data_IF_349813924241
#
_entry.id   IF_349813924241
#
_cell.length_a   1.000
_cell.length_b   1.000
_cell.length_c   1.000
_cell.angle_alpha   90.00
_cell.angle_beta   90.00
_cell.angle_gamma   90.00
#
_symmetry.space_group_name_H-M   'P 1'
#
loop_
_entity.id
_entity.type
_entity.pdbx_description
1 polymer ?
#
# COMPACT_ATOMS: atom_id res chain seq x y z
N UNK A 1 -6.91 -8.82 2.24
CA UNK A 1 -7.93 -9.26 1.58
C UNK A 1 -8.73 -8.02 1.01
N UNK A 2 -9.30 -7.30 1.92
CA UNK A 2 -10.27 -5.95 1.66
C UNK A 2 -9.61 -5.44 0.18
N UNK A 3 -8.89 -4.68 0.95
CA UNK A 3 -7.46 -3.73 0.78
C UNK A 3 -7.47 -4.28 -0.92
N UNK A 4 -6.74 -5.28 -1.51
CA UNK A 4 -6.29 -5.92 -2.56
C UNK A 4 -7.95 -6.38 -3.45
N UNK A 5 -8.82 -6.63 -2.91
CA UNK A 5 -10.09 -6.62 -3.68
C UNK A 5 -10.52 -5.23 -4.20
N UNK A 6 -10.41 -4.33 -3.36
CA UNK A 6 -10.40 -2.84 -3.60
C UNK A 6 -9.81 -2.24 -4.89
N UNK A 7 -8.41 -2.93 -4.87
CA UNK A 7 -7.21 -1.91 -5.36
C UNK A 7 -7.38 -2.61 -6.72
N UNK A 8 -7.43 -3.77 -6.93
CA UNK A 8 -7.37 -5.06 -8.16
C UNK A 8 -9.00 -4.59 -8.59
N UNK A 9 -10.02 -4.79 -7.99
CA UNK A 9 -11.60 -5.02 -8.63
C UNK A 9 -11.30 -3.23 -9.08
N UNK A 10 -11.46 -2.41 -8.41
CA UNK A 10 -11.50 -1.19 -8.77
C UNK A 10 -10.45 -0.83 -9.98
N UNK A 11 -9.32 -1.41 -10.51
CA UNK A 11 -8.41 -1.35 -11.60
C UNK A 11 -8.98 -1.88 -13.04
N UNK A 12 -10.07 -3.33 -12.66
CA UNK A 12 -10.50 -4.37 -13.43
C UNK A 12 -11.47 -3.51 -14.10
N UNK A 13 -12.66 -2.58 -13.16
CA UNK A 13 -13.66 -1.91 -13.55
C UNK A 13 -13.38 -0.64 -13.73
N UNK A 14 -12.58 0.10 -13.95
CA UNK A 14 -11.60 1.45 -14.90
C UNK A 14 -11.28 1.29 -16.42
N UNK A 15 -10.81 -0.03 -16.16
CA UNK A 15 -10.43 -0.53 -17.57
C UNK A 15 -11.51 -0.88 -18.62
N UNK A 16 -12.84 -1.71 -17.53
CA UNK A 16 -13.87 -1.85 -18.91
C UNK A 16 -14.85 -0.57 -18.56
N UNK A 17 -14.73 0.53 -18.20
CA UNK A 17 -15.70 1.73 -18.15
C UNK A 17 -15.08 2.88 -18.54
N UNK A 18 -13.47 2.97 -18.91
CA UNK A 18 -12.49 3.67 -19.86
C UNK A 18 -11.38 3.09 -20.37
N UNK A 19 -11.57 2.45 -21.30
CA UNK A 19 -11.12 1.87 -22.14
C UNK A 19 -10.10 1.94 -22.75
N UNK A 20 -9.85 3.38 -23.19
CA UNK A 20 -9.66 4.74 -23.95
C UNK A 20 -8.96 6.04 -22.94
N UNK A 21 -9.17 5.25 -21.96
CA UNK A 21 -8.80 6.67 -20.93
C UNK A 21 -7.72 6.22 -19.72
N UNK A 22 -6.59 6.48 -19.82
CA UNK A 22 -5.61 5.64 -19.09
C UNK A 22 -5.85 7.20 -17.80
N UNK A 23 -6.15 8.11 -17.91
CA UNK A 23 -6.33 9.14 -16.72
C UNK A 23 -7.72 8.85 -15.59
N UNK A 24 -8.82 8.65 -16.93
CA UNK A 24 -9.69 8.38 -15.56
C UNK A 24 -9.80 7.51 -15.16
N UNK A 25 -9.07 5.96 -15.70
CA UNK A 25 -8.87 4.58 -15.24
C UNK A 25 -8.24 4.79 -13.96
N UNK A 26 -7.41 5.49 -13.99
CA UNK A 26 -6.35 5.92 -12.83
C UNK A 26 -7.16 7.23 -11.39
N UNK A 27 -7.95 7.99 -11.81
CA UNK A 27 -8.56 8.37 -11.25
C UNK A 27 -9.90 7.48 -10.57
N UNK A 28 -10.42 6.37 -11.30
CA UNK A 28 -11.35 5.98 -10.52
C UNK A 28 -10.55 4.87 -9.75
N UNK A 29 -9.63 4.35 -10.14
CA UNK A 29 -8.70 3.35 -8.94
C UNK A 29 -8.38 4.08 -7.91
N UNK A 30 -7.93 4.85 -7.85
CA UNK A 30 -7.53 5.94 -6.63
C UNK A 30 -8.57 6.12 -5.97
N UNK A 31 -9.51 6.98 -6.62
CA UNK A 31 -10.75 7.17 -5.54
C UNK A 31 -11.64 6.13 -5.02
N UNK A 32 -11.61 4.41 -5.28
CA UNK A 32 -11.91 3.63 -4.74
C UNK A 32 -10.91 3.06 -3.69
N UNK A 33 -9.36 3.02 -3.77
CA UNK A 33 -8.83 2.79 -3.04
C UNK A 33 -9.01 3.85 -1.63
N UNK A 34 -8.73 4.88 -1.73
CA UNK A 34 -8.96 5.79 -0.85
C UNK A 34 -9.95 5.81 -0.12
N UNK A 35 -11.34 4.85 -0.66
CA UNK A 35 -12.69 5.05 -0.03
C UNK A 35 -12.44 3.37 1.00
N UNK A 36 -11.80 2.56 0.03
CA UNK A 36 -11.35 0.93 0.90
C UNK A 36 -10.56 1.44 2.25
N UNK A 37 -9.59 2.93 2.05
CA UNK A 37 -8.32 2.46 3.21
C UNK A 37 -8.89 2.96 3.89
N UNK A 38 -9.63 3.90 4.18
CA UNK A 38 -10.67 4.92 4.93
C UNK A 38 -11.91 4.46 5.68
N UNK A 39 -12.09 3.33 4.63
CA UNK A 39 -13.00 2.04 5.66
C UNK A 39 -12.47 1.33 6.56
N UNK A 40 -11.79 0.59 5.95
CA UNK A 40 -11.11 -0.73 6.67
C UNK A 40 -9.81 -0.32 7.72
N UNK A 41 -9.35 1.02 7.56
CA UNK A 41 -8.75 1.50 8.58
C UNK A 41 -9.45 1.88 9.70
N UNK A 42 -10.48 2.46 9.05
CA UNK A 42 -11.65 2.33 10.29
C UNK A 42 -12.50 1.25 11.55
N UNK A 43 -12.71 0.82 10.57
CA UNK A 43 -13.29 -0.52 11.00
C UNK A 43 -12.36 -1.37 11.66
N UNK A 44 -11.22 -1.63 11.47
CA UNK A 44 -10.07 -2.35 12.08
C UNK A 44 -8.87 -1.86 12.80
N UNK A 45 -9.22 -0.43 12.85
CA UNK A 45 -8.00 0.76 13.81
C UNK A 45 -8.10 -0.19 15.34
N UNK A 46 -8.66 -0.43 15.50
CA UNK A 46 -8.97 -1.02 17.16
C UNK A 46 -8.34 -2.76 17.20
N UNK A 47 -7.85 -3.09 16.29
CA UNK A 47 -8.12 -4.41 16.42
C UNK A 47 -6.16 -4.59 15.83
N UNK A 48 -6.19 -4.95 14.32
CA UNK A 48 -4.88 -4.15 13.92
C UNK A 48 -5.09 -3.77 12.52
N UNK A 49 -5.11 -2.71 11.93
CA UNK A 49 -5.04 -1.86 10.79
C UNK A 49 -3.52 -1.52 9.83
N UNK A 50 -2.51 -2.03 10.66
CA UNK A 50 -1.27 -2.11 9.83
C UNK A 50 -1.36 -2.47 8.40
N UNK A 51 -1.74 -3.45 7.77
CA UNK A 51 -2.52 -4.02 6.32
C UNK A 51 -0.97 -3.86 5.32
N UNK A 52 -0.02 -3.66 5.80
CA UNK A 52 1.44 -3.03 5.20
C UNK A 52 2.59 -3.63 6.25
N UNK A 53 3.34 -4.53 5.31
CA UNK A 53 4.79 -5.31 6.33
C UNK A 53 5.58 -3.97 6.46
N UNK A 54 5.54 -2.61 5.69
CA UNK A 54 6.40 -1.59 6.05
C UNK A 54 5.92 -0.71 7.34
N UNK A 55 4.49 -0.82 7.34
CA UNK A 55 3.86 -0.29 8.79
C UNK A 55 4.16 -1.30 9.72
N UNK A 56 3.95 -2.34 9.72
CA UNK A 56 4.04 -3.72 10.54
C UNK A 56 5.64 -3.49 11.14
N UNK A 57 6.47 -3.61 10.24
CA UNK A 57 8.34 -3.47 10.44
C UNK A 57 8.35 -2.24 10.96
N UNK A 58 7.70 -1.23 10.89
CA UNK A 58 7.98 0.33 11.26
C UNK A 58 7.69 0.49 12.73
N UNK A 59 6.63 -0.19 13.60
CA UNK A 59 5.60 -0.29 14.65
C UNK A 59 6.44 -1.11 15.21
N UNK A 60 7.55 -2.41 15.06
CA UNK A 60 8.35 -2.73 15.70
C UNK A 60 9.61 -2.28 15.68
N UNK A 61 10.00 -1.20 14.94
CA UNK A 61 11.29 -0.76 14.83
C UNK A 61 11.50 0.45 15.77
N UNK A 62 10.11 1.12 16.03
CA UNK A 62 9.80 1.99 16.70
C UNK A 62 9.13 1.45 18.66
N UNK A 63 9.25 0.38 18.67
CA UNK A 63 8.78 -0.13 19.82
C UNK A 63 7.35 -0.23 20.18
N UNK A 64 6.48 0.33 19.06
CA UNK A 64 4.88 -0.21 18.84
C UNK A 64 4.28 -1.69 18.92
N UNK A 65 5.20 -2.40 18.50
CA UNK A 65 4.59 -3.89 18.07
C UNK A 65 5.93 -4.72 18.71
N UNK A 66 5.75 -5.94 19.64
CA UNK A 66 6.68 -6.86 19.78
C UNK A 66 7.01 -7.84 18.66
N UNK A 67 8.72 -8.10 18.73
CA UNK A 67 9.26 -8.34 17.31
C UNK A 67 8.40 -9.94 17.03
N UNK A 68 7.78 -10.82 18.37
CA UNK A 68 7.31 -12.34 17.99
C UNK A 68 6.07 -12.13 16.61
N UNK A 69 5.24 -10.90 16.75
CA UNK A 69 4.05 -10.46 16.18
C UNK A 69 4.49 -10.51 14.64
N UNK A 70 5.95 -9.71 14.34
CA UNK A 70 5.97 -9.42 12.97
C UNK A 70 5.94 -10.15 12.22
N UNK A 71 6.39 -11.28 12.15
CA UNK A 71 6.22 -12.22 10.73
C UNK A 71 5.39 -12.97 10.86
N UNK A 72 4.30 -13.64 12.12
CA UNK A 72 2.93 -14.11 11.68
C UNK A 72 2.11 -12.99 11.06
N UNK A 73 1.92 -11.53 11.38
CA UNK A 73 1.14 -10.21 10.65
C UNK A 73 1.79 -10.69 9.30
N UNK A 74 2.90 -10.13 9.31
CA UNK A 74 3.40 -9.93 7.46
C UNK A 74 3.33 -11.28 6.82
N UNK A 75 2.88 -12.48 7.18
CA UNK A 75 2.83 -13.42 6.60
C UNK A 75 0.94 -13.59 6.18
N UNK A 76 0.14 -12.99 6.92
CA UNK A 76 -1.18 -13.01 6.85
C UNK A 76 -1.38 -11.79 6.30
N UNK A 77 -0.91 -10.99 5.60
CA UNK A 77 -0.97 -9.77 5.10
C UNK A 77 -0.40 -10.15 3.55
N UNK A 78 0.28 -10.92 3.32
CA UNK A 78 0.73 -11.51 1.91
C UNK A 78 -0.26 -12.51 1.41
N UNK A 79 -0.87 -13.47 2.56
CA UNK A 79 -1.47 -14.46 2.18
C UNK A 79 -2.98 -13.90 2.01
N UNK A 80 -3.14 -12.86 3.20
CA UNK A 80 -4.66 -11.96 2.52
C UNK A 80 -4.49 -11.53 1.33
N UNK A 81 -3.42 -10.71 1.04
CA UNK A 81 -3.36 -10.01 -0.10
C UNK A 81 -3.93 -10.80 -1.60
N UNK A 82 -3.11 -11.91 -1.18
CA UNK A 82 -2.76 -12.80 -2.42
C UNK A 82 -4.15 -13.54 -2.90
N UNK A 83 -5.24 -13.76 -1.80
CA UNK A 83 -6.90 -14.53 -1.75
C UNK A 83 -7.48 -12.81 -2.07
N UNK A 84 -7.20 -11.82 -1.90
CA UNK A 84 -8.38 -10.56 -1.70
C UNK A 84 -7.85 -10.31 -3.79
N UNK A 85 -6.50 -10.22 -3.89
CA UNK A 85 -6.34 -10.37 -5.78
C UNK A 85 -7.45 -11.47 -6.24
N UNK A 86 -7.18 -13.06 -6.07
CA UNK A 86 -7.66 -13.97 -6.75
C UNK A 86 -9.23 -14.16 -6.80
N UNK A 87 -9.71 -13.23 -5.59
CA UNK A 87 -11.11 -12.98 -5.34
C UNK A 87 -12.01 -11.47 -6.34
N UNK A 88 -10.64 -10.58 -6.69
CA UNK A 88 -11.08 -9.84 -7.23
C UNK A 88 -11.29 -9.90 -8.93
N UNK A 89 -10.39 -11.17 -8.89
CA UNK A 89 -10.53 -11.98 -10.52
C UNK A 89 -11.38 -12.65 -11.00
N UNK A 90 -12.18 -13.29 -9.95
CA UNK A 90 -13.20 -13.79 -10.00
C UNK A 90 -14.38 -13.45 -9.77
N UNK A 91 -14.87 -12.00 -9.38
CA UNK A 91 -15.86 -11.29 -9.28
C UNK A 91 -15.74 -10.74 -10.29
N UNK A 92 -14.59 -10.49 -11.21
CA UNK A 92 -14.97 -10.28 -12.80
C UNK A 92 -14.96 -11.11 -13.77
N UNK A 93 -15.05 -12.25 -13.60
CA UNK A 93 -15.40 -13.21 -14.29
C UNK A 93 -14.09 -13.10 -15.02
N UNK A 94 -12.85 -12.97 -14.86
CA UNK A 94 -11.23 -13.59 -15.16
C UNK A 94 -10.71 -14.83 -14.44
N UNK A 95 -9.16 -15.45 -14.84
CA UNK A 95 -9.00 -16.60 -14.44
C UNK A 95 -8.38 -16.42 -12.77
N UNK A 96 -9.23 -17.01 -12.08
CA UNK A 96 -8.70 -16.78 -11.09
C UNK A 96 -7.00 -16.65 -10.21
N UNK A 97 -6.18 -17.15 -10.79
CA UNK A 97 -4.28 -16.90 -11.23
C UNK A 97 -4.11 -16.51 -12.29
N UNK A 98 -3.12 -15.66 -12.32
CA UNK A 98 -2.75 -14.96 -14.23
C UNK A 98 -1.77 -13.90 -13.07
N UNK A 99 -0.25 -14.30 -13.99
CA UNK A 99 0.91 -13.60 -13.79
C UNK A 99 0.43 -12.23 -14.70
N UNK A 100 0.91 -10.97 -13.93
CA UNK A 100 0.64 -9.76 -14.39
C UNK A 100 1.96 -9.76 -15.29
N UNK A 101 2.00 -9.33 -16.42
CA UNK A 101 3.05 -8.93 -17.91
C UNK A 101 3.05 -7.29 -17.48
N UNK A 102 2.64 -6.68 -16.92
CA UNK A 102 2.80 -5.35 -16.60
C UNK A 102 4.19 -5.03 -16.08
N UNK A 103 5.08 -4.35 -17.05
CA UNK A 103 6.58 -4.22 -16.51
C UNK A 103 6.31 -2.54 -15.59
N UNK A 104 6.99 -2.95 -14.59
CA UNK A 104 7.02 -1.83 -13.87
C UNK A 104 8.57 -1.47 -13.18
N UNK A 105 9.44 -0.85 -14.28
CA UNK A 105 10.82 -0.95 -13.86
C UNK A 105 11.48 0.19 -14.54
N UNK A 106 12.43 0.84 -13.50
CA UNK A 106 13.36 2.40 -13.63
C UNK A 106 13.72 3.05 -12.35
N UNK A 107 14.54 3.69 -12.29
CA UNK A 107 15.06 4.52 -11.22
C UNK A 107 13.90 5.44 -11.33
N UNK A 108 12.97 6.55 -11.80
CA UNK A 108 12.34 7.31 -11.40
C UNK A 108 10.66 5.84 -10.92
N UNK A 109 10.53 5.22 -10.81
CA UNK A 109 9.54 4.15 -10.16
C UNK A 109 10.17 3.94 -8.80
N UNK A 110 11.33 3.55 -9.13
CA UNK A 110 11.87 2.92 -7.77
C UNK A 110 11.90 3.87 -6.86
N UNK A 111 12.76 5.34 -7.11
CA UNK A 111 12.22 6.79 -6.44
C UNK A 111 10.86 6.86 -6.15
N UNK A 112 10.16 6.68 -6.82
CA UNK A 112 8.42 6.93 -6.35
C UNK A 112 8.27 6.40 -5.43
N UNK A 113 8.29 4.73 -4.69
CA UNK A 113 8.47 4.03 -4.01
C UNK A 113 9.12 4.13 -2.83
N UNK A 114 10.33 4.82 -2.80
CA UNK A 114 10.86 5.17 -1.97
C UNK A 114 10.49 6.84 -0.78
N UNK A 115 9.42 7.19 -1.75
CA UNK A 115 9.09 8.32 -1.62
C UNK A 115 7.37 8.20 -0.93
N UNK A 116 7.05 7.55 -1.45
CA UNK A 116 5.75 6.80 -1.54
C UNK A 116 5.36 6.46 0.15
N UNK A 117 6.40 5.62 0.52
CA UNK A 117 6.53 4.60 1.49
C UNK A 117 7.24 5.98 2.27
N UNK A 118 8.02 6.63 2.53
CA UNK A 118 8.60 7.57 3.42
C UNK A 118 7.78 8.24 3.97
N UNK A 119 6.69 8.44 2.95
CA UNK A 119 5.47 9.82 3.52
C UNK A 119 4.17 9.00 4.12
N UNK A 120 4.15 7.83 3.65
CA UNK A 120 3.27 7.02 4.10
C UNK A 120 3.53 6.96 5.89
N UNK A 121 4.48 6.47 6.20
CA UNK A 121 5.09 5.69 7.46
C UNK A 121 5.10 7.06 8.16
N UNK A 122 5.42 8.40 7.39
CA UNK A 122 5.64 9.50 8.81
C UNK A 122 4.40 10.12 9.03
N UNK A 123 3.68 9.54 8.05
CA UNK A 123 1.77 10.24 8.36
C UNK A 123 1.53 9.03 9.32
N UNK A 124 1.57 7.89 9.17
CA UNK A 124 1.54 6.94 10.48
C UNK A 124 1.52 7.20 11.49
N UNK A 125 3.02 7.21 11.81
CA UNK A 125 3.62 7.39 13.19
C UNK A 125 4.03 8.74 13.44
N UNK A 126 3.61 9.81 13.03
CA UNK A 126 3.47 11.24 13.18
C UNK A 126 2.08 11.44 13.95
N UNK A 127 1.00 11.11 13.11
CA UNK A 127 -0.27 10.97 13.92
C UNK A 127 -0.15 10.15 15.19
N UNK A 128 0.36 9.17 15.50
CA UNK A 128 0.46 8.54 16.25
C UNK A 128 0.87 8.89 17.61
N UNK A 129 1.92 9.30 17.43
CA UNK A 129 3.13 10.13 18.43
C UNK A 129 1.81 11.44 18.61
N UNK A 130 1.83 12.35 17.81
CA UNK A 130 0.60 13.38 18.43
C UNK A 130 -0.72 13.15 18.94
N UNK A 131 -0.88 11.40 19.26
CA UNK A 131 -2.20 10.94 19.85
C UNK A 131 -2.86 11.55 19.09
N UNK A 132 -3.02 11.93 17.38
CA UNK A 132 -4.33 11.88 16.70
C UNK A 132 -4.73 10.71 15.94
N UNK A 133 -4.23 9.51 16.59
CA UNK A 133 -4.92 7.87 15.71
C UNK A 133 -6.15 8.20 15.01
N UNK A 134 -7.11 8.37 15.63
CA UNK A 134 -8.55 8.85 15.07
C UNK A 134 -8.71 9.67 13.83
N UNK A 135 -7.79 10.21 13.18
CA UNK A 135 -7.48 11.02 11.80
C UNK A 135 -6.85 9.84 10.91
N UNK A 136 -6.04 9.09 11.48
CA UNK A 136 -5.19 8.40 10.67
C UNK A 136 -6.55 7.81 9.27
N UNK A 137 -7.39 7.31 9.17
CA UNK A 137 -7.81 6.33 8.75
C UNK A 137 -7.99 7.10 7.16
N UNK A 138 -8.23 8.95 7.56
CA UNK A 138 -8.59 9.80 6.74
C UNK A 138 -7.26 9.97 5.86
N UNK A 139 -6.48 10.53 6.52
CA UNK A 139 -5.16 10.97 6.48
C UNK A 139 -4.20 9.98 5.50
N UNK A 140 -4.71 8.56 5.83
CA UNK A 140 -3.70 7.72 4.83
C UNK A 140 -4.46 7.20 3.86
N UNK A 141 -5.93 7.51 3.54
CA UNK A 141 -6.68 7.44 2.50
C UNK A 141 -6.64 8.38 1.63
N UNK A 142 -6.35 9.86 1.91
CA UNK A 142 -5.94 11.00 1.32
C UNK A 142 -4.70 11.26 1.14
N UNK A 143 -3.69 10.64 1.26
CA UNK A 143 -2.31 10.56 1.18
C UNK A 143 -2.02 9.40 -0.34
N UNK A 144 -2.51 8.21 0.15
CA UNK A 144 -2.52 7.25 -1.07
C UNK A 144 -3.24 7.83 -2.51
N UNK A 145 -4.51 8.29 -2.05
CA UNK A 145 -4.89 8.83 -3.56
C UNK A 145 -4.50 9.46 -4.35
N UNK A 146 -4.02 10.66 -3.38
CA UNK A 146 -2.82 11.74 -3.99
C UNK A 146 -1.66 11.35 -4.72
N UNK A 147 -1.61 10.17 -3.80
CA UNK A 147 0.29 9.66 -3.86
C UNK A 147 0.26 8.52 -5.62
N UNK A 148 -1.16 8.38 -5.59
CA UNK A 148 -1.92 7.64 -6.98
C UNK A 148 -0.96 8.75 -8.47
N UNK A 149 -1.32 10.07 -7.97
CA UNK A 149 -0.93 10.79 -9.18
C UNK A 149 0.62 11.79 -8.74
N UNK A 150 1.00 12.12 -7.63
CA UNK A 150 2.16 12.44 -7.30
C UNK A 150 3.42 11.49 -7.82
N UNK A 151 3.39 10.41 -7.79
CA UNK A 151 4.40 9.31 -7.78
C UNK A 151 4.14 8.63 -9.15
N UNK A 152 5.40 8.45 -9.93
CA UNK A 152 5.08 7.95 -11.08
C UNK A 152 4.96 6.44 -11.12
N UNK A 153 5.54 5.41 -9.74
CA UNK A 153 5.06 4.40 -9.64
C UNK A 153 3.38 3.58 -9.40
N UNK A 154 2.46 5.25 -9.01
CA UNK A 154 1.35 5.03 -8.67
C UNK A 154 1.17 4.19 -7.05
N UNK A 155 1.85 4.50 -6.56
CA UNK A 155 2.53 4.47 -4.91
C UNK A 155 1.82 3.27 -4.19
N UNK A 156 2.66 2.32 -4.79
CA UNK A 156 2.55 0.62 -3.87
C UNK A 156 2.31 0.78 -2.53
N UNK A 157 3.80 1.65 -2.36
CA UNK A 157 4.23 1.71 -0.75
C UNK A 157 4.16 0.23 0.49
N UNK A 158 3.78 -0.27 -0.22
CA UNK A 158 3.46 -1.76 0.35
C UNK A 158 3.70 -3.17 0.16
N UNK A 159 5.46 -3.51 0.52
CA UNK A 159 5.30 -5.37 -0.04
C UNK A 159 3.88 -6.21 0.21
N UNK A 160 3.50 -6.41 0.96
CA UNK A 160 2.29 -7.23 0.81
C UNK A 160 1.71 -6.99 -0.49
N UNK A 161 1.14 -5.62 -0.74
CA UNK A 161 0.44 -5.05 -2.31
C UNK A 161 1.28 -5.17 -3.56
N UNK A 162 2.75 -5.47 -3.32
CA UNK A 162 3.65 -5.38 -4.73
C UNK A 162 4.24 -6.61 -4.90
N UNK A 163 3.50 -8.07 -4.43
CA UNK A 163 3.46 -9.08 -4.12
C UNK A 163 1.77 -9.91 -5.21
N UNK A 164 1.19 -9.45 -3.94
CA UNK A 164 -0.36 -9.42 -4.16
C UNK A 164 -0.64 -8.91 -5.81
N UNK A 165 -0.06 -7.62 -6.22
CA UNK A 165 -0.49 -7.61 -7.55
C UNK A 165 0.23 -8.15 -8.58
N UNK A 166 1.19 -9.43 -8.46
CA UNK A 166 1.54 -9.64 -9.43
C UNK A 166 0.57 -11.05 -9.90
N UNK A 167 -0.47 -10.78 -9.24
CA UNK A 167 -1.63 -12.19 -9.43
C UNK A 167 -2.48 -12.02 -10.46
N UNK A 168 -2.53 -10.91 -10.92
CA UNK A 168 -3.79 -9.65 -11.78
C UNK A 168 -2.94 -9.31 -13.08
N UNK A 169 -3.33 -9.64 -14.08
CA UNK A 169 -2.61 -8.74 -15.45
C UNK A 169 -3.73 -8.01 -15.61
N UNK A 170 -4.02 -7.07 -14.59
CA UNK A 170 -5.50 -5.97 -15.14
C UNK A 170 -4.17 -4.82 -15.20
N UNK A 171 -4.99 -3.06 -15.00
CA UNK A 171 -4.13 -2.03 -14.94
C UNK A 171 -3.51 -1.97 -13.66
N UNK A 172 -4.06 -2.68 -12.29
CA UNK A 172 -3.53 -2.79 -11.38
C UNK A 172 -2.25 -3.35 -11.46
N UNK A 173 -1.90 -4.11 -12.20
CA UNK A 173 -1.01 -5.63 -12.07
C UNK A 173 0.28 -5.06 -11.95
N UNK A 174 1.64 -5.90 -11.46
CA UNK A 174 3.24 -5.49 -11.93
C UNK A 174 3.55 -6.80 -11.92
N UNK A 175 4.70 -7.24 -13.11
CA UNK A 175 5.14 -8.09 -13.33
C UNK A 175 5.96 -8.85 -12.07
N UNK A 176 6.17 -9.81 -12.30
CA UNK A 176 6.92 -10.75 -11.00
C UNK A 176 8.15 -10.04 -10.63
N UNK A 177 9.13 -9.78 -12.37
CA UNK A 177 10.12 -9.74 -11.78
C UNK A 177 10.52 -8.28 -11.59
N UNK A 178 9.58 -7.50 -11.33
CA UNK A 178 9.23 -5.97 -10.94
C UNK A 178 9.38 -5.31 -9.72
N UNK A 179 8.21 -6.61 -8.90
CA UNK A 179 8.35 -6.54 -7.54
C UNK A 179 9.28 -6.85 -6.63
N UNK A 180 10.32 -7.34 -7.08
CA UNK A 180 11.68 -7.07 -5.97
C UNK A 180 11.92 -5.78 -5.72
N UNK A 181 12.03 -5.31 -6.78
CA UNK A 181 12.77 -3.80 -6.99
C UNK A 181 11.61 -2.84 -6.25
N UNK A 182 10.47 -2.68 -6.28
CA UNK A 182 9.61 -2.18 -5.96
C UNK A 182 9.81 -2.60 -3.90
N UNK A 183 9.13 -3.95 -3.87
CA UNK A 183 9.69 -4.05 -2.32
C UNK A 183 11.24 -3.54 -1.42
N UNK A 184 12.25 -3.84 -2.47
CA UNK A 184 13.44 -3.50 -1.91
C UNK A 184 13.45 -1.73 -1.55
N UNK A 185 12.84 -0.88 -2.91
CA UNK A 185 12.65 0.56 -2.40
C UNK A 185 11.69 1.10 -1.67
N UNK A 186 10.97 -0.11 -1.02
CA UNK A 186 9.89 0.43 -0.13
C UNK A 186 10.56 -0.04 1.63
N UNK A 187 11.34 -0.97 1.52
CA UNK A 187 12.20 -0.91 2.48
C UNK A 187 13.25 0.61 2.69
N UNK A 188 13.76 0.49 1.72
CA UNK A 188 14.66 2.10 1.71
C UNK A 188 13.88 3.37 2.24
N UNK A 189 13.02 3.28 1.85
CA UNK A 189 11.77 4.18 2.22
C UNK A 189 11.25 3.95 3.61
N UNK A 190 11.25 3.12 4.22
CA UNK A 190 10.91 2.75 5.59
C UNK A 190 12.28 3.11 6.37
N UNK A 191 13.34 2.70 6.07
CA UNK A 191 14.79 3.06 6.60
C UNK A 191 14.64 4.29 7.08
N UNK A 192 14.38 5.33 5.94
CA UNK A 192 14.47 6.90 5.94
C UNK A 192 13.67 7.63 6.90
N UNK A 193 11.87 6.97 6.85
CA UNK A 193 11.36 7.02 7.69
C UNK A 193 11.70 6.78 9.40
N UNK A 194 11.86 5.86 9.66
CA UNK A 194 12.37 5.61 10.75
C UNK A 194 13.70 6.52 11.37
N UNK A 195 14.66 6.51 10.60
CA UNK A 195 15.43 7.95 10.91
C UNK A 195 14.74 9.04 11.09
N UNK A 196 13.74 9.42 10.21
CA UNK A 196 13.46 10.76 10.05
C UNK A 196 12.87 11.04 11.56
N UNK A 197 11.73 10.26 11.47
CA UNK A 197 10.78 10.03 12.69
C UNK A 197 11.68 9.93 14.25
N UNK A 198 12.68 9.05 14.46
CA UNK A 198 13.47 9.19 15.44
C UNK A 198 13.79 10.31 15.97
N UNK A 199 14.57 11.38 14.54
CA UNK A 199 15.03 12.68 14.92
C UNK A 199 14.12 13.70 14.96
N UNK A 200 12.78 13.88 14.51
CA UNK A 200 11.75 14.95 14.92
C UNK A 200 11.41 14.86 16.18
N UNK A 201 11.11 13.50 16.48
CA UNK A 201 10.48 13.47 18.20
C UNK A 201 10.99 12.97 18.98
N UNK A 202 12.82 12.84 19.23
CA UNK A 202 13.89 12.89 19.85
C UNK A 202 13.91 14.01 20.62
N UNK A 203 13.47 15.17 20.38
CA UNK A 203 13.74 16.49 20.77
C UNK A 203 12.37 16.73 21.93
N UNK A 204 12.90 16.97 22.75
CA UNK A 204 11.90 17.37 24.41
C UNK A 204 11.15 18.46 23.66
N UNK A 205 9.47 18.19 23.83
CA UNK A 205 8.72 18.87 23.51
C UNK A 205 8.70 20.19 24.26
N UNK A 206 8.90 21.51 24.51
CA UNK A 206 8.99 22.48 24.99
C UNK A 206 7.55 22.44 25.58
#
# INVERSE_FOLDING_TARGET
MFLLIGVIGSGIMAERLSPSDVGLQLLQNAAATTGVLIAIISIFGTISADFNPAVTLTAWLLGHRQKNEVIPVIVFQVIGGCAGTVLANIMFDLDWFQLSEKTRSGANLWLAEVIATLGLLLIVFSLLKTKKSNHIPYVVGAYIGGAYYFTSSTSFANPAVSVARMLSDTFAGIEPSSAPMFILMQIVGLGLAVWLIKYLFSQPQN
#
